data_IF_042702874985
#
_entry.id   IF_042702874985
#
_cell.length_a   1.000
_cell.length_b   1.000
_cell.length_c   1.000
_cell.angle_alpha   90.00
_cell.angle_beta   90.00
_cell.angle_gamma   90.00
#
_symmetry.space_group_name_H-M   'P 1'
#
loop_
_entity.id
_entity.type
_entity.pdbx_description
1 polymer ?
#
# COMPACT_ATOMS: atom_id res chain seq x y z
N UNK A 1 32.69 7.79 -16.32
CA UNK A 1 31.56 7.98 -17.20
C UNK A 1 30.87 6.30 -16.36
N UNK A 2 30.20 6.24 -15.76
CA UNK A 2 29.27 5.25 -15.22
C UNK A 2 28.38 4.79 -16.09
N UNK A 3 28.46 3.53 -17.27
CA UNK A 3 27.28 3.26 -17.86
C UNK A 3 26.16 3.27 -17.17
N UNK A 4 25.24 4.25 -17.70
CA UNK A 4 24.10 3.66 -17.52
C UNK A 4 22.91 2.54 -18.47
N UNK A 5 23.28 1.21 -17.89
CA UNK A 5 22.41 0.28 -18.26
C UNK A 5 20.69 0.84 -18.21
N UNK A 6 20.11 1.08 -19.74
CA UNK A 6 18.78 1.28 -20.00
C UNK A 6 18.18 0.81 -18.70
N UNK A 7 16.92 1.27 -18.45
CA UNK A 7 16.40 0.49 -17.47
C UNK A 7 15.42 -0.26 -18.16
N UNK A 8 15.59 -1.66 -17.47
CA UNK A 8 14.64 -3.12 -17.44
C UNK A 8 13.53 -2.95 -17.22
N UNK A 9 12.36 -3.47 -17.60
CA UNK A 9 11.02 -3.57 -16.74
C UNK A 9 11.09 -4.50 -15.67
N UNK A 10 10.74 -3.96 -14.43
CA UNK A 10 10.94 -4.79 -13.05
C UNK A 10 10.12 -6.50 -13.60
N UNK A 11 10.88 -7.26 -13.30
CA UNK A 11 10.04 -8.97 -12.89
C UNK A 11 8.70 -9.29 -12.19
N UNK A 12 8.90 -10.13 -11.83
CA UNK A 12 7.47 -11.09 -11.27
C UNK A 12 8.60 -11.51 -9.71
N UNK A 13 10.09 -11.60 -10.46
CA UNK A 13 11.15 -11.50 -9.19
C UNK A 13 11.76 -11.00 -8.40
N UNK A 14 11.75 -9.68 -9.20
CA UNK A 14 12.17 -8.08 -8.75
C UNK A 14 11.04 -8.09 -7.23
N UNK A 15 9.85 -8.25 -7.73
CA UNK A 15 8.34 -7.81 -7.22
C UNK A 15 8.72 -8.79 -5.57
N UNK A 16 9.03 -10.63 -6.18
CA UNK A 16 9.66 -11.56 -5.04
C UNK A 16 10.39 -10.96 -4.14
N UNK A 17 11.54 -10.42 -4.32
CA UNK A 17 12.36 -10.15 -3.50
C UNK A 17 11.76 -9.13 -2.61
N UNK A 18 10.99 -8.11 -3.13
CA UNK A 18 10.41 -6.71 -2.48
C UNK A 18 9.54 -7.80 -1.40
N UNK A 19 8.98 -8.79 -1.99
CA UNK A 19 7.71 -8.64 -0.76
C UNK A 19 8.47 -9.36 0.36
N UNK A 20 9.79 -10.68 0.15
CA UNK A 20 10.60 -11.10 0.87
C UNK A 20 10.79 -9.99 2.29
N UNK A 21 11.75 -9.07 1.25
CA UNK A 21 11.77 -7.61 2.08
C UNK A 21 10.65 -6.78 3.67
N UNK A 22 9.36 -7.34 2.87
CA UNK A 22 8.64 -6.40 3.57
C UNK A 22 7.89 -7.62 4.42
N UNK A 23 8.08 -8.74 4.39
CA UNK A 23 7.48 -9.80 5.07
C UNK A 23 8.31 -9.86 6.64
N UNK A 24 7.88 -9.06 7.55
CA UNK A 24 8.20 -9.19 8.75
C UNK A 24 7.09 -9.56 9.57
N UNK A 25 7.21 -9.31 11.00
CA UNK A 25 6.50 -9.83 12.36
C UNK A 25 5.55 -8.71 11.70
N UNK A 26 4.73 -9.53 12.16
CA UNK A 26 2.57 -8.76 11.92
C UNK A 26 2.42 -8.77 10.70
N UNK A 27 3.27 -8.80 9.49
CA UNK A 27 2.77 -9.06 8.51
C UNK A 27 1.77 -10.56 7.87
N UNK A 28 0.97 -10.44 7.08
CA UNK A 28 0.51 -11.87 7.59
C UNK A 28 -0.04 -12.22 5.60
N UNK A 29 0.19 -11.20 4.63
CA UNK A 29 0.07 -11.22 3.66
C UNK A 29 0.44 -10.08 2.75
N UNK A 30 1.17 -10.16 1.95
CA UNK A 30 1.83 -9.42 0.53
C UNK A 30 1.49 -9.61 -0.70
N UNK A 31 0.11 -8.69 -1.21
CA UNK A 31 0.11 -8.98 -2.62
C UNK A 31 0.64 -8.10 -3.54
N UNK A 32 1.36 -8.52 -5.22
CA UNK A 32 1.51 -7.72 -5.97
C UNK A 32 0.15 -7.59 -6.56
N UNK A 33 0.55 -5.97 -7.19
CA UNK A 33 -0.67 -5.54 -8.23
C UNK A 33 -0.17 -4.93 -9.30
N UNK A 34 -0.77 -3.86 -9.93
CA UNK A 34 -0.69 -3.27 -10.63
C UNK A 34 0.19 -3.97 -12.03
N UNK A 35 0.52 -3.17 -12.73
CA UNK A 35 1.61 -3.28 -13.99
C UNK A 35 2.05 -4.53 -14.42
N UNK A 36 3.08 -5.11 -12.80
CA UNK A 36 3.61 -6.69 -13.08
C UNK A 36 3.05 -7.23 -12.92
N UNK A 37 1.85 -7.38 -11.70
CA UNK A 37 1.03 -8.24 -11.92
C UNK A 37 0.38 -9.02 -13.16
N UNK A 38 -0.16 -7.89 -13.72
CA UNK A 38 -1.15 -8.21 -15.07
C UNK A 38 -0.04 -8.47 -16.62
N UNK A 39 1.67 -8.41 -16.15
CA UNK A 39 2.43 -8.69 -17.54
C UNK A 39 2.81 -7.36 -17.99
N UNK A 40 2.27 -6.48 -17.69
CA UNK A 40 1.86 -5.26 -18.67
C UNK A 40 3.40 -3.89 -18.38
N UNK A 41 3.96 -4.19 -17.57
CA UNK A 41 5.28 -3.47 -17.19
C UNK A 41 5.88 -3.32 -18.39
N UNK A 42 6.47 -2.11 -18.23
CA UNK A 42 7.62 -1.03 -19.40
C UNK A 42 8.65 -0.80 -18.43
N UNK A 43 10.09 -0.88 -19.40
CA UNK A 43 11.17 0.15 -18.90
C UNK A 43 10.52 1.64 -18.08
N UNK A 44 11.23 1.12 -16.50
CA UNK A 44 10.90 2.41 -15.56
C UNK A 44 9.50 2.38 -14.96
N UNK A 45 8.79 1.04 -15.20
CA UNK A 45 7.52 1.08 -14.37
C UNK A 45 7.91 0.73 -13.06
N UNK A 46 7.28 0.67 -11.83
CA UNK A 46 7.28 0.36 -10.68
C UNK A 46 6.78 -0.68 -10.57
N UNK A 47 6.61 -1.35 -8.97
CA UNK A 47 6.40 -2.06 -8.57
C UNK A 47 5.18 -2.10 -7.26
N UNK A 48 3.89 -2.37 -7.47
CA UNK A 48 2.43 -1.90 -6.69
C UNK A 48 2.35 -3.16 -5.91
N UNK A 49 2.99 -2.80 -4.02
CA UNK A 49 2.52 -3.97 -3.42
C UNK A 49 1.64 -3.42 -2.67
N UNK A 50 0.54 -4.25 -2.06
CA UNK A 50 0.02 -4.08 -0.54
C UNK A 50 0.29 -5.27 0.55
N UNK A 51 0.84 -4.46 1.45
CA UNK A 51 1.24 -5.33 2.99
C UNK A 51 -0.08 -4.95 3.70
N UNK A 52 -0.47 -6.67 3.91
CA UNK A 52 -1.50 -6.13 5.01
C UNK A 52 -0.76 -7.19 6.51
N UNK A 53 -1.06 -6.46 7.58
CA UNK A 53 -0.51 -6.51 8.70
C UNK A 53 -1.87 -7.67 9.58
N UNK A 54 -1.49 -8.04 10.39
CA UNK A 54 -2.79 -8.91 11.24
C UNK A 54 -3.62 -7.48 12.24
N UNK A 55 -2.93 -6.26 12.44
CA UNK A 55 -2.89 -5.21 13.27
C UNK A 55 -1.99 -4.35 13.04
N UNK A 56 -2.56 -2.73 12.99
CA UNK A 56 -1.41 -1.95 13.14
C UNK A 56 -2.05 -0.81 13.84
N UNK A 57 -1.23 0.10 14.39
CA UNK A 57 -1.75 1.19 14.81
C UNK A 57 -2.08 2.31 13.33
N UNK A 58 -2.93 2.96 13.13
CA UNK A 58 -2.84 3.78 12.37
C UNK A 58 -2.53 5.63 12.28
N UNK A 59 -2.12 5.68 13.58
CA UNK A 59 -1.33 6.78 13.78
C UNK A 59 0.13 6.70 13.63
N UNK A 60 1.21 5.42 13.55
CA UNK A 60 1.89 4.75 12.99
C UNK A 60 2.40 4.90 11.63
N UNK A 61 1.14 4.34 10.69
CA UNK A 61 1.13 4.09 9.25
C UNK A 61 1.71 4.33 8.60
N UNK A 62 2.04 5.85 8.60
CA UNK A 62 3.37 6.71 7.22
C UNK A 62 4.68 6.36 7.62
N UNK A 63 5.07 6.28 8.41
CA UNK A 63 5.88 6.05 9.11
C UNK A 63 6.93 4.64 8.77
N UNK A 64 5.59 3.84 9.49
CA UNK A 64 5.95 2.23 8.48
C UNK A 64 5.79 1.95 7.64
N UNK A 65 5.32 2.75 6.52
CA UNK A 65 4.83 3.01 4.95
C UNK A 65 6.44 3.17 4.15
N UNK A 66 7.23 4.35 4.57
CA UNK A 66 8.64 5.30 4.65
C UNK A 66 9.15 3.74 4.98
N UNK A 67 9.26 3.20 5.96
CA UNK A 67 10.44 2.42 6.01
C UNK A 67 10.13 1.36 5.20
N UNK A 68 8.79 0.61 4.92
CA UNK A 68 8.44 -0.35 4.07
C UNK A 68 8.91 -0.16 2.99
N UNK A 69 8.49 1.21 2.71
CA UNK A 69 9.35 1.39 0.98
C UNK A 69 10.43 1.61 0.71
N UNK A 70 11.18 2.21 1.67
CA UNK A 70 12.58 1.67 1.55
C UNK A 70 13.09 0.21 1.62
N UNK A 71 12.78 -0.43 2.50
CA UNK A 71 13.55 -1.72 2.19
C UNK A 71 13.20 -2.55 0.98
N UNK A 72 11.70 -2.50 0.56
CA UNK A 72 11.23 -3.10 -0.91
C UNK A 72 12.23 -2.65 -2.05
N UNK A 73 12.17 -1.20 -1.97
CA UNK A 73 13.13 -0.63 -3.13
C UNK A 73 14.72 -0.75 -3.35
N UNK A 74 15.31 -1.28 -2.07
CA UNK A 74 16.71 -1.71 -1.97
C UNK A 74 16.53 -3.16 -2.31
N UNK A 75 15.75 -4.23 -1.94
CA UNK A 75 15.52 -5.28 -2.53
C UNK A 75 15.35 -5.48 -3.69
N UNK A 76 14.26 -4.89 -4.46
CA UNK A 76 13.82 -4.74 -5.82
C UNK A 76 14.86 -4.49 -6.65
N UNK A 77 15.63 -3.42 -6.31
CA UNK A 77 16.68 -2.90 -7.58
C UNK A 77 15.75 -1.54 -8.24
N UNK A 78 14.74 -1.56 -7.84
CA UNK A 78 13.67 -0.21 -8.69
C UNK A 78 12.64 0.37 -8.04
N UNK A 79 11.97 1.45 -7.93
CA UNK A 79 11.08 1.54 -7.16
C UNK A 79 9.83 0.56 -6.84
N UNK A 80 9.19 1.06 -5.98
CA UNK A 80 8.61 -0.14 -5.12
C UNK A 80 7.30 1.05 -4.72
N UNK A 81 6.01 0.88 -4.88
CA UNK A 81 5.23 1.70 -4.19
C UNK A 81 4.98 0.43 -3.16
N UNK A 82 4.35 1.27 -1.79
CA UNK A 82 3.96 0.07 -0.93
C UNK A 82 2.43 0.80 -0.16
N UNK A 83 1.61 0.00 -0.33
CA UNK A 83 0.40 -0.04 0.60
C UNK A 83 0.20 -0.21 1.59
N UNK A 84 -0.48 0.70 3.22
CA UNK A 84 -0.51 -0.62 3.87
C UNK A 84 -1.15 -0.27 4.42
N UNK A 85 -2.03 -2.05 4.61
CA UNK A 85 -3.67 -1.88 5.68
C UNK A 85 -3.39 -3.40 6.75
N UNK A 86 -4.46 -3.03 6.99
CA UNK A 86 -4.33 -4.56 8.10
C UNK A 86 -5.83 -5.70 7.82
N UNK A 87 -5.63 -6.85 8.85
CA UNK A 87 -6.96 -7.65 8.01
C UNK A 87 -8.32 -7.06 8.21
N UNK A 88 -8.76 -6.39 9.76
CA UNK A 88 -9.68 -5.26 9.48
C UNK A 88 -10.25 -4.59 8.51
N UNK A 89 -9.29 -3.60 7.91
CA UNK A 89 -9.15 -3.04 6.85
C UNK A 89 -9.67 -3.37 5.84
N UNK A 90 -8.83 -4.26 5.34
CA UNK A 90 -8.94 -4.84 4.34
C UNK A 90 -9.91 -5.60 4.18
N UNK A 91 -10.21 -6.36 5.04
CA UNK A 91 -11.62 -7.53 5.01
C UNK A 91 -12.94 -6.76 4.26
N UNK A 92 -12.64 -5.44 5.27
CA UNK A 92 -14.20 -4.47 5.42
C UNK A 92 -13.91 -3.94 3.87
N UNK A 93 -13.08 -3.14 3.42
CA UNK A 93 -12.76 -2.54 2.49
C UNK A 93 -13.29 -3.53 0.96
N UNK A 94 -12.47 -4.77 0.78
CA UNK A 94 -12.23 -5.37 -0.31
C UNK A 94 -13.85 -5.96 -0.57
N UNK A 95 -14.45 -6.48 0.31
CA UNK A 95 -15.43 -7.76 0.61
C UNK A 95 -16.86 -6.34 0.66
N UNK A 96 -17.18 -5.08 1.52
CA UNK A 96 -18.27 -4.35 2.13
C UNK A 96 -18.18 -3.61 0.84
N UNK A 97 -17.31 -2.80 0.21
CA UNK A 97 -17.28 -1.46 -0.58
C UNK A 97 -16.29 -2.07 -1.79
N UNK A 98 -17.48 -2.23 -2.94
CA UNK A 98 -17.10 -2.49 -4.00
C UNK A 98 -16.63 -1.27 -4.65
N UNK A 99 -16.61 -0.22 -4.27
CA UNK A 99 -16.37 0.56 -5.29
C UNK A 99 -14.38 1.13 -5.00
N UNK A 100 -14.36 0.44 -3.74
CA UNK A 100 -13.33 0.44 -3.18
C UNK A 100 -11.55 -0.10 -3.89
N UNK A 101 -10.55 0.43 -3.82
CA UNK A 101 -9.57 0.15 -4.35
C UNK A 101 -9.09 -0.96 -4.31
N UNK A 102 -9.30 -1.48 -3.27
CA UNK A 102 -8.77 -2.98 -2.37
C UNK A 102 -9.94 -3.48 -2.88
N UNK A 103 -11.06 -3.44 -3.44
CA UNK A 103 -11.64 -4.32 -4.14
C UNK A 103 -11.68 -4.47 -5.14
N UNK A 104 -10.87 -3.07 -5.92
CA UNK A 104 -10.49 -3.88 -7.54
C UNK A 104 -8.78 -4.75 -7.46
N UNK A 105 -8.21 -4.75 -6.64
CA UNK A 105 -7.15 -4.65 -6.48
C UNK A 105 -7.76 -6.51 -6.52
N UNK A 106 -8.08 -6.82 -5.82
CA UNK A 106 -9.03 -8.54 -5.25
C UNK A 106 -8.79 -8.99 -6.67
N UNK A 107 -9.30 -8.66 -7.82
CA UNK A 107 -9.89 -9.18 -9.22
C UNK A 107 -8.35 -9.42 -9.90
N UNK A 108 -6.72 -8.83 -9.60
CA UNK A 108 -5.98 -9.39 -10.31
C UNK A 108 -4.93 -9.41 -9.62
N UNK A 109 -4.75 -9.55 -7.67
CA UNK A 109 -3.57 -9.72 -7.06
C UNK A 109 -2.97 -11.21 -7.46
N UNK A 110 -1.93 -10.90 -7.61
CA UNK A 110 -1.02 -11.95 -6.81
C UNK A 110 -0.43 -12.01 -5.92
N UNK A 111 -0.76 -13.23 -4.69
CA UNK A 111 -0.08 -13.32 -3.19
C UNK A 111 1.00 -13.71 -3.81
N UNK A 112 2.09 -13.28 -2.90
CA UNK A 112 3.66 -13.47 -3.39
C UNK A 112 4.06 -13.81 -1.59
N UNK A 113 3.16 -13.35 -0.38
CA UNK A 113 3.45 -14.07 0.93
C UNK A 113 2.04 -13.99 1.75
N UNK A 114 1.84 -15.16 2.17
CA UNK A 114 1.09 -15.45 3.07
C UNK A 114 1.01 -16.18 3.70
N UNK A 115 0.60 -15.85 5.44
CA UNK A 115 0.61 -16.63 6.75
C UNK A 115 -0.74 -16.46 7.90
N UNK A 116 -0.61 -17.16 8.17
CA UNK A 116 -1.98 -17.47 9.37
C UNK A 116 -1.65 -16.18 10.11
N UNK A 117 -2.77 -15.49 10.55
CA UNK A 117 -2.97 -14.51 11.22
C UNK A 117 -3.13 -14.75 12.78
N UNK A 118 -2.02 -13.92 13.69
CA UNK A 118 -1.76 -14.55 15.05
C UNK A 118 -2.98 -13.48 16.00
N UNK A 119 -2.76 -12.40 16.36
CA UNK A 119 -3.75 -11.31 16.79
C UNK A 119 -4.17 -9.94 16.33
N UNK A 120 -5.57 -10.23 16.06
CA UNK A 120 -6.50 -8.86 15.28
C UNK A 120 -7.27 -8.77 16.00
N UNK A 121 -7.25 -7.39 16.42
CA UNK A 121 -8.37 -6.49 16.84
C UNK A 121 -9.35 -6.33 15.70
N UNK A 122 -10.68 -7.12 15.73
CA UNK A 122 -11.65 -6.76 14.59
C UNK A 122 -12.49 -5.80 15.18
N UNK A 123 -12.67 -5.30 16.31
CA UNK A 123 -12.96 -4.08 16.73
C UNK A 123 -12.77 -3.01 17.10
N UNK A 124 -11.92 -2.76 16.23
CA UNK A 124 -10.97 -1.16 16.48
C UNK A 124 -11.69 -0.51 14.95
N UNK A 125 -11.36 0.59 15.74
CA UNK A 125 -11.94 2.02 14.62
C UNK A 125 -11.57 1.94 13.46
N UNK A 126 -12.10 1.56 11.95
CA UNK A 126 -11.12 1.77 11.02
C UNK A 126 -11.66 3.06 10.64
N UNK A 127 -11.21 4.01 10.85
CA UNK A 127 -10.96 5.44 10.32
C UNK A 127 -11.83 5.77 9.17
N UNK A 128 -12.29 5.19 8.67
CA UNK A 128 -13.12 5.89 7.40
C UNK A 128 -13.78 7.10 7.91
N UNK A 129 -13.24 8.07 7.18
CA UNK A 129 -14.55 9.34 7.52
C UNK A 129 -16.10 8.62 7.42
N UNK A 130 -16.81 9.26 8.72
CA UNK A 130 -17.99 8.85 8.51
C UNK A 130 -18.61 9.77 7.39
N UNK A 131 -19.41 8.87 6.87
CA UNK A 131 -20.16 9.48 5.42
C UNK A 131 -21.19 10.53 6.11
N UNK A 132 -20.61 11.28 7.42
CA UNK A 132 -21.39 12.93 7.59
C UNK A 132 -21.21 14.11 6.99
N UNK A 133 -22.34 14.49 6.05
CA UNK A 133 -21.91 15.19 5.35
C UNK A 133 -21.42 16.71 6.36
N UNK A 134 -21.54 16.65 7.55
CA UNK A 134 -21.21 17.24 8.68
C UNK A 134 -19.92 17.31 9.25
N UNK A 135 -18.76 15.98 8.99
CA UNK A 135 -17.69 16.08 9.30
C UNK A 135 -16.58 16.17 8.00
N UNK A 136 -17.31 16.25 6.81
CA UNK A 136 -16.63 16.74 6.01
C UNK A 136 -16.75 18.33 5.30
N UNK A 137 -17.72 18.53 5.55
CA UNK A 137 -18.20 20.54 6.01
C UNK A 137 -17.08 21.11 6.81
N UNK A 138 -17.15 20.19 7.92
CA UNK A 138 -16.37 20.79 9.28
C UNK A 138 -14.93 20.93 8.81
N UNK A 139 -14.18 20.06 8.34
CA UNK A 139 -12.82 20.11 7.88
C UNK A 139 -12.55 20.56 6.90
N UNK A 140 -13.70 21.33 5.53
CA UNK A 140 -13.18 22.63 4.81
C UNK A 140 -13.24 23.68 5.87
N UNK A 141 -14.13 24.05 6.84
CA UNK A 141 -14.31 25.12 7.78
C UNK A 141 -13.30 24.99 8.56
N UNK A 142 -12.16 24.36 8.56
CA UNK A 142 -11.21 25.00 10.11
C UNK A 142 -10.27 25.32 10.35
N UNK A 143 -10.13 26.75 10.45
CA UNK A 143 -9.33 27.77 10.54
C UNK A 143 -7.96 27.47 10.97
N UNK A 144 -7.06 26.82 10.22
CA UNK A 144 -5.94 26.92 10.26
C UNK A 144 -4.59 26.19 9.14
N UNK A 145 -5.12 25.41 8.08
CA UNK A 145 -4.29 24.95 7.52
C UNK A 145 -4.01 25.63 6.12
N UNK A 146 -2.90 26.64 6.56
CA UNK A 146 -2.11 27.31 5.19
C UNK A 146 -1.71 26.63 4.02
N UNK A 147 -2.50 27.12 3.20
CA UNK A 147 -2.53 26.80 2.01
C UNK A 147 -1.92 28.29 1.21
N UNK A 148 -0.25 28.21 1.33
CA UNK A 148 0.25 29.36 0.93
C UNK A 148 0.72 29.26 -0.87
N UNK A 149 -0.80 29.84 -1.08
CA UNK A 149 -0.64 29.86 -2.47
C UNK A 149 0.59 30.45 -2.91
N UNK A 150 1.38 30.06 -3.95
CA UNK A 150 2.00 30.66 -5.03
C UNK A 150 1.17 31.34 -5.88
N UNK A 151 1.68 33.32 -5.94
CA UNK A 151 0.90 33.60 -7.17
C UNK A 151 2.08 33.29 -8.22
N UNK A 152 1.17 33.66 -9.39
CA UNK A 152 1.55 33.72 -10.59
C UNK A 152 2.56 34.63 -10.69
#
# INVERSE_FOLDING_TARGET
MVASALPVAPSLDDARHAADAVATDGVCRVLLYGSVARGRQIAGSDIDLVVVFDDIDYTARRNLAGDLRGRARRAAGCPVDVRITDLPEWTHRSESVTTSFEHDILRHAVVLFDAAPREVNWGKEIGLPATNEAEAVASLYTPGSRWSSCSL
#
